data_IF_536687648788
#
_entry.id   IF_536687648788
#
_cell.length_a   1.000
_cell.length_b   1.000
_cell.length_c   1.000
_cell.angle_alpha   90.00
_cell.angle_beta   90.00
_cell.angle_gamma   90.00
#
_symmetry.space_group_name_H-M   'P 1'
#
loop_
_entity.id
_entity.type
_entity.pdbx_description
1 polymer ?
#
# COMPACT_ATOMS: atom_id res chain seq x y z
N UNK A 1 4.68 23.65 6.38
CA UNK A 1 3.71 23.54 7.39
C UNK A 1 2.50 23.53 6.87
N UNK A 2 1.52 22.01 7.33
CA UNK A 2 0.15 22.30 7.30
C UNK A 2 -0.44 21.65 8.25
N UNK A 3 -1.83 22.23 8.21
CA UNK A 3 -2.82 22.27 10.03
C UNK A 3 -3.50 21.20 9.38
N UNK A 4 -4.49 20.63 9.95
CA UNK A 4 -5.97 20.24 8.80
C UNK A 4 -6.79 19.55 10.51
N UNK A 5 -8.16 20.10 10.44
CA UNK A 5 -8.61 19.74 11.19
C UNK A 5 -10.64 19.27 10.71
N UNK A 6 -10.67 18.67 11.05
CA UNK A 6 -12.37 17.58 10.76
C UNK A 6 -13.27 17.29 11.44
N UNK A 7 -14.59 17.49 11.92
CA UNK A 7 -15.62 17.38 12.51
C UNK A 7 -16.73 17.45 11.55
N UNK A 8 -17.76 16.28 12.10
CA UNK A 8 -18.61 16.14 11.53
C UNK A 8 -19.96 14.76 12.74
N UNK A 9 -21.07 15.03 12.80
CA UNK A 9 -21.69 14.50 13.75
C UNK A 9 -22.30 13.02 12.67
N UNK A 10 -22.28 13.13 11.41
CA UNK A 10 -22.32 11.96 11.01
C UNK A 10 -24.12 11.05 10.90
N UNK A 11 -24.67 12.32 11.35
CA UNK A 11 -26.03 11.26 12.10
C UNK A 11 -26.97 11.76 11.11
N UNK A 12 -27.05 11.14 9.90
CA UNK A 12 -27.93 11.76 8.77
C UNK A 12 -29.13 10.82 8.37
N UNK A 13 -30.73 11.47 7.95
CA UNK A 13 -31.41 10.59 7.91
C UNK A 13 -31.82 10.00 6.62
N UNK A 14 -32.02 8.58 6.55
CA UNK A 14 -31.82 7.92 5.52
C UNK A 14 -33.23 7.18 5.72
N UNK A 15 -33.93 6.52 4.92
CA UNK A 15 -35.43 5.68 4.48
C UNK A 15 -34.90 4.36 4.77
N UNK A 16 -35.34 3.50 5.59
CA UNK A 16 -34.97 2.08 5.74
C UNK A 16 -35.94 1.38 4.89
N UNK A 17 -36.28 0.50 3.79
CA UNK A 17 -37.11 -0.46 3.38
C UNK A 17 -36.63 -2.14 3.81
N UNK A 18 -37.87 -2.41 4.65
CA UNK A 18 -38.07 -3.97 4.69
C UNK A 18 -39.20 -4.78 4.38
N UNK A 19 -38.96 -4.98 3.28
CA UNK A 19 -40.56 -6.10 2.44
C UNK A 19 -41.39 -4.56 2.44
N UNK A 20 -42.44 -5.19 2.63
CA UNK A 20 -43.68 -4.28 2.78
C UNK A 20 -43.54 -2.46 4.28
N UNK A 21 -42.59 -2.38 5.13
CA UNK A 21 -42.60 -1.57 6.14
C UNK A 21 -41.25 -0.37 5.56
N UNK A 22 -41.63 0.65 5.47
CA UNK A 22 -40.65 1.80 5.10
C UNK A 22 -40.93 3.20 6.43
N UNK A 23 -39.74 3.38 6.73
CA UNK A 23 -39.49 3.86 7.93
C UNK A 23 -38.27 5.09 7.49
N UNK A 24 -38.63 6.12 8.66
CA UNK A 24 -38.02 7.36 8.37
C UNK A 24 -36.98 7.21 9.19
N UNK A 25 -35.74 6.76 9.31
CA UNK A 25 -34.66 6.38 10.24
C UNK A 25 -33.60 7.54 10.58
N UNK A 26 -32.49 7.74 11.66
CA UNK A 26 -31.62 8.65 11.59
C UNK A 26 -30.26 7.86 11.62
N UNK A 27 -29.23 8.01 11.12
CA UNK A 27 -28.11 7.51 11.92
C UNK A 27 -27.33 7.75 12.82
N UNK A 28 -26.99 6.72 13.82
CA UNK A 28 -26.29 7.16 15.41
C UNK A 28 -25.11 6.81 15.30
N UNK A 29 -24.30 7.13 15.81
CA UNK A 29 -22.95 6.85 16.30
C UNK A 29 -22.02 6.80 15.05
N UNK A 30 -22.31 8.10 14.17
CA UNK A 30 -21.57 8.27 12.70
C UNK A 30 -20.52 9.10 13.05
N UNK A 31 -20.45 9.96 14.67
CA UNK A 31 -19.71 11.46 14.76
C UNK A 31 -18.30 10.96 14.53
N UNK A 32 -17.60 11.58 13.86
CA UNK A 32 -16.30 11.76 13.09
C UNK A 32 -15.24 12.89 14.18
N UNK A 33 -14.27 12.82 14.69
CA UNK A 33 -13.26 14.42 14.47
C UNK A 33 -11.91 13.62 14.10
N UNK A 34 -11.20 14.40 13.42
CA UNK A 34 -9.69 14.11 13.26
C UNK A 34 -9.31 14.98 13.06
N UNK A 35 -7.72 15.25 13.27
CA UNK A 35 -6.88 16.71 13.15
C UNK A 35 -5.14 16.18 12.57
N UNK A 36 -4.59 16.82 11.72
CA UNK A 36 -3.10 16.19 11.53
C UNK A 36 -2.40 17.61 11.38
N UNK A 37 -1.48 17.19 11.66
CA UNK A 37 -0.40 18.14 11.17
C UNK A 37 0.61 17.20 10.26
N UNK A 38 1.27 19.02 9.64
CA UNK A 38 2.98 18.50 9.36
C UNK A 38 3.81 18.89 8.97
N UNK A 39 4.90 19.38 9.08
CA UNK A 39 6.10 19.81 8.64
C UNK A 39 7.12 19.25 8.18
N UNK A 40 7.87 19.79 7.01
CA UNK A 40 8.92 19.75 6.20
C UNK A 40 10.02 20.91 6.33
N UNK A 41 11.02 20.56 6.32
CA UNK A 41 12.23 20.90 6.47
C UNK A 41 12.94 20.61 5.58
N UNK A 42 13.22 21.70 4.53
CA UNK A 42 14.48 21.87 3.81
C UNK A 42 15.73 22.20 3.67
N UNK A 43 16.98 21.64 3.47
CA UNK A 43 17.96 22.14 3.44
C UNK A 43 19.15 21.68 2.38
N UNK A 44 19.73 22.89 1.88
CA UNK A 44 20.74 22.45 0.63
C UNK A 44 21.67 23.06 1.13
N UNK A 45 22.73 21.84 0.93
CA UNK A 45 23.90 22.47 1.83
C UNK A 45 25.41 23.26 0.37
N UNK A 46 26.44 23.40 0.88
CA UNK A 46 26.83 24.51 0.13
C UNK A 46 28.13 23.67 -0.59
N UNK A 47 27.86 22.19 -0.90
CA UNK A 47 28.28 20.91 -2.17
C UNK A 47 26.76 20.43 -2.91
N UNK A 48 25.79 21.39 -2.69
CA UNK A 48 24.72 20.86 -3.73
C UNK A 48 23.92 19.64 -3.06
N UNK A 49 24.71 18.95 -2.35
CA UNK A 49 23.76 18.07 -1.35
C UNK A 49 22.55 18.56 -0.58
N UNK A 50 21.68 17.53 -0.62
CA UNK A 50 20.02 18.13 -0.37
C UNK A 50 19.57 17.37 0.78
N UNK A 51 19.28 18.04 1.85
CA UNK A 51 18.48 17.17 2.94
C UNK A 51 16.97 17.62 3.10
N UNK A 52 16.03 16.72 3.16
CA UNK A 52 15.06 17.02 3.73
C UNK A 52 14.38 16.07 4.96
N UNK A 53 13.86 16.92 5.67
CA UNK A 53 13.17 15.98 7.17
C UNK A 53 11.65 16.80 7.37
N UNK A 54 10.78 15.40 7.54
CA UNK A 54 9.66 15.20 7.48
C UNK A 54 8.77 14.98 8.50
N UNK A 55 8.22 15.35 9.61
CA UNK A 55 7.79 15.28 11.01
C UNK A 55 6.11 15.06 10.27
N UNK A 56 4.85 14.13 10.42
CA UNK A 56 3.99 13.79 10.42
C UNK A 56 2.90 13.51 11.64
N UNK A 57 1.83 14.27 11.83
CA UNK A 57 1.10 13.58 12.55
C UNK A 57 -0.67 13.63 12.77
N UNK A 58 -1.44 12.33 12.80
CA UNK A 58 -2.34 12.27 12.92
C UNK A 58 -3.42 11.56 14.05
N UNK A 59 -4.38 11.92 14.14
CA UNK A 59 -5.16 11.67 15.44
C UNK A 59 -6.76 11.26 14.85
N UNK A 60 -7.51 10.59 14.87
CA UNK A 60 -9.38 10.62 15.05
C UNK A 60 -9.80 10.24 16.09
N UNK A 61 -10.83 10.08 15.98
CA UNK A 61 -12.04 9.53 16.93
C UNK A 61 -12.96 9.24 16.05
N UNK A 62 -13.90 8.20 15.77
CA UNK A 62 -15.06 8.11 14.92
C UNK A 62 -15.74 6.80 16.15
N UNK A 63 -16.99 7.18 15.93
CA UNK A 63 -18.45 5.98 16.07
C UNK A 63 -18.42 5.54 14.86
N UNK A 64 -18.69 3.71 15.36
CA UNK A 64 -18.91 2.92 14.41
C UNK A 64 -20.29 2.98 14.13
N UNK A 65 -21.21 3.24 13.41
CA UNK A 65 -22.91 3.18 13.65
C UNK A 65 -23.30 2.20 13.22
N UNK A 66 -22.69 0.23 12.83
CA UNK A 66 -22.65 -0.68 12.76
C UNK A 66 -23.64 -1.13 11.70
N UNK A 67 -24.12 -2.02 11.39
CA UNK A 67 -25.58 -2.36 10.46
C UNK A 67 -26.73 -1.93 11.05
N UNK A 68 -27.04 -1.48 9.77
CA UNK A 68 -28.51 -1.17 9.68
C UNK A 68 -29.27 -2.53 10.16
N UNK A 69 -29.86 -2.86 11.22
CA UNK A 69 -30.91 -3.87 11.56
C UNK A 69 -32.55 -3.11 12.09
N UNK A 70 -33.40 -3.61 11.66
CA UNK A 70 -34.74 -3.21 12.41
C UNK A 70 -35.00 -3.23 13.40
N UNK A 71 -34.07 -3.81 14.39
CA UNK A 71 -34.33 -3.95 15.91
C UNK A 71 -33.15 -3.38 16.57
N UNK A 72 -32.23 -3.41 15.88
CA UNK A 72 -31.15 -2.66 17.02
C UNK A 72 -30.11 -2.19 16.18
N UNK A 73 -30.63 -0.40 16.32
CA UNK A 73 -30.49 0.86 15.45
C UNK A 73 -29.41 1.48 16.44
N UNK A 74 -29.12 1.03 17.54
CA UNK A 74 -27.84 1.17 18.49
C UNK A 74 -26.88 0.75 18.23
N UNK A 75 -25.27 1.46 18.35
CA UNK A 75 -24.02 1.15 17.94
C UNK A 75 -23.31 1.81 19.33
N UNK A 76 -22.60 0.96 20.26
CA UNK A 76 -21.85 1.91 21.16
C UNK A 76 -20.61 1.63 21.13
N UNK A 77 -20.09 1.32 19.81
CA UNK A 77 -18.79 1.26 19.05
C UNK A 77 -17.81 2.53 18.69
N UNK A 78 -16.58 2.45 19.11
CA UNK A 78 -16.18 3.65 18.92
C UNK A 78 -14.49 3.33 18.52
N UNK A 79 -13.95 4.06 17.49
CA UNK A 79 -12.36 3.55 17.04
C UNK A 79 -11.70 4.99 16.89
N UNK A 80 -10.49 4.51 17.70
CA UNK A 80 -9.39 5.56 17.50
C UNK A 80 -8.49 5.68 17.05
N UNK A 81 -7.81 6.17 16.17
CA UNK A 81 -6.43 6.02 15.28
C UNK A 81 -5.80 7.07 15.75
N UNK A 82 -4.42 7.04 15.59
CA UNK A 82 -3.19 7.57 15.94
C UNK A 82 -2.01 7.50 14.69
N UNK A 83 -1.39 7.99 13.82
CA UNK A 83 -0.40 7.97 12.97
C UNK A 83 0.74 8.91 13.34
N UNK A 84 2.22 8.72 13.50
CA UNK A 84 3.20 9.52 13.45
C UNK A 84 3.84 9.33 12.77
N UNK A 85 4.52 9.94 11.81
CA UNK A 85 6.54 9.20 11.53
C UNK A 85 6.77 10.46 11.50
N UNK A 86 8.40 10.50 11.33
CA UNK A 86 9.69 11.51 10.70
C UNK A 86 10.45 10.60 10.54
N UNK A 87 10.43 10.90 8.53
CA UNK A 87 11.04 10.34 7.88
C UNK A 87 12.56 11.67 7.28
N UNK A 88 13.31 11.48 7.23
CA UNK A 88 14.82 12.22 6.07
C UNK A 88 15.42 11.38 5.29
N UNK A 89 15.68 12.06 4.39
CA UNK A 89 16.19 11.64 3.04
C UNK A 89 17.47 13.50 2.77
N UNK A 90 18.51 12.48 2.41
CA UNK A 90 19.46 13.09 2.01
C UNK A 90 20.36 12.83 0.17
N UNK A 91 20.65 13.65 -0.54
CA UNK A 91 20.31 13.05 -1.84
C UNK A 91 21.86 13.94 -2.06
N UNK A 92 23.32 13.18 -2.88
CA UNK A 92 23.94 13.82 -3.32
C UNK A 92 24.20 13.21 -4.85
N UNK A 93 24.78 14.07 -5.43
CA UNK A 93 25.20 14.04 -6.83
C UNK A 93 26.72 13.89 -6.69
N UNK A 94 27.59 13.71 -6.86
CA UNK A 94 29.21 13.29 -6.73
C UNK A 94 29.69 13.45 -7.82
N UNK A 95 28.81 13.63 -9.15
CA UNK A 95 29.26 13.73 -10.45
C UNK A 95 27.89 13.21 -11.47
N UNK A 96 28.17 14.06 -12.76
CA UNK A 96 26.73 13.88 -13.59
C UNK A 96 26.56 12.22 -13.53
N UNK A 97 27.85 11.54 -13.33
CA UNK A 97 27.51 10.08 -13.76
C UNK A 97 27.20 9.59 -12.38
N UNK A 98 27.91 9.84 -10.62
CA UNK A 98 27.47 9.16 -9.67
C UNK A 98 26.27 10.29 -8.97
N UNK A 99 25.41 9.43 -8.43
CA UNK A 99 24.64 10.15 -7.36
C UNK A 99 24.12 9.01 -6.17
N UNK A 100 23.66 9.75 -4.62
CA UNK A 100 23.65 8.75 -3.97
C UNK A 100 22.14 9.54 -3.36
N UNK A 101 21.19 8.61 -3.34
CA UNK A 101 20.19 8.43 -1.98
C UNK A 101 20.16 7.95 -0.83
N UNK A 102 19.77 8.58 0.23
CA UNK A 102 19.76 7.69 1.95
C UNK A 102 18.32 8.17 2.50
N UNK A 103 17.86 7.50 2.95
CA UNK A 103 16.34 7.81 3.59
C UNK A 103 16.70 6.72 4.91
N UNK A 104 15.40 7.24 5.87
CA UNK A 104 15.51 6.99 7.43
C UNK A 104 14.02 7.42 7.41
N UNK A 105 12.98 6.69 8.00
CA UNK A 105 12.00 7.05 8.65
C UNK A 105 11.70 5.59 9.54
N UNK A 106 10.99 6.62 10.81
CA UNK A 106 10.57 6.06 11.51
C UNK A 106 8.86 5.88 11.91
N UNK A 107 8.09 5.29 11.70
CA UNK A 107 6.35 5.48 11.98
C UNK A 107 5.79 4.65 13.13
N UNK A 108 5.19 5.21 13.63
CA UNK A 108 4.36 4.41 14.54
C UNK A 108 2.85 4.89 14.69
N UNK A 109 1.86 3.86 14.68
CA UNK A 109 0.64 3.60 14.01
C UNK A 109 0.26 2.91 15.55
N UNK A 110 -1.17 3.79 16.20
CA UNK A 110 -1.67 2.85 17.23
C UNK A 110 -2.94 3.13 16.70
N UNK A 111 -4.08 1.90 17.27
CA UNK A 111 -5.48 2.29 17.56
C UNK A 111 -6.66 1.77 18.41
N UNK A 112 -7.18 1.92 18.69
CA UNK A 112 -8.26 1.75 19.80
C UNK A 112 -9.89 1.13 18.90
N UNK A 113 -9.80 -0.06 19.46
CA UNK A 113 -11.40 -0.35 18.93
C UNK A 113 -12.20 -0.49 20.73
N UNK A 114 -13.37 0.34 21.03
CA UNK A 114 -14.28 -0.18 22.28
C UNK A 114 -15.87 -0.23 21.67
N UNK A 115 -15.64 -1.41 22.33
CA UNK A 115 -17.35 -1.46 22.31
C UNK A 115 -17.88 -1.82 23.50
N UNK A 116 -19.25 -0.60 23.97
CA UNK A 116 -19.84 -0.63 25.08
C UNK A 116 -20.96 -1.40 25.19
N UNK A 117 -21.12 -2.75 25.59
CA UNK A 117 -22.67 -3.44 25.56
C UNK A 117 -22.50 -4.20 27.25
N UNK A 118 -23.95 -4.54 27.60
CA UNK A 118 -24.05 -5.28 28.69
C UNK A 118 -23.62 -6.69 28.57
N UNK A 119 -23.30 -7.11 27.87
CA UNK A 119 -22.95 -9.00 27.23
C UNK A 119 -21.42 -8.83 28.04
N UNK A 120 -20.78 -7.96 27.61
CA UNK A 120 -19.40 -7.79 28.43
C UNK A 120 -19.73 -7.90 30.08
N UNK A 121 -18.39 -8.85 30.58
CA UNK A 121 -18.05 -8.53 31.88
C UNK A 121 -18.00 -7.20 33.00
N UNK A 122 -17.16 -6.69 31.97
CA UNK A 122 -16.85 -5.44 32.33
C UNK A 122 -17.57 -4.42 32.07
N UNK A 123 -18.37 -4.41 31.59
CA UNK A 123 -19.29 -3.32 30.72
C UNK A 123 -19.33 -2.59 29.56
N UNK A 124 -18.17 -3.55 29.18
CA UNK A 124 -17.14 -2.78 27.52
C UNK A 124 -16.08 -4.04 27.15
N UNK A 125 -15.74 -4.07 25.88
CA UNK A 125 -14.46 -4.72 24.98
C UNK A 125 -14.01 -4.10 24.35
N UNK A 126 -12.57 -3.68 24.79
CA UNK A 126 -11.41 -2.85 24.07
C UNK A 126 -10.41 -3.92 23.62
N UNK A 127 -10.25 -3.27 22.46
CA UNK A 127 -8.72 -3.98 21.88
C UNK A 127 -7.86 -2.77 21.86
N UNK A 128 -6.35 -3.13 21.53
CA UNK A 128 -5.61 -1.99 21.23
C UNK A 128 -4.36 -2.45 20.68
N UNK A 129 -3.89 -1.84 19.69
CA UNK A 129 -3.06 -1.93 18.51
C UNK A 129 -1.94 -1.27 17.98
N UNK A 130 -0.63 -1.67 18.39
CA UNK A 130 0.03 -0.53 18.53
C UNK A 130 1.06 -1.04 17.39
N UNK A 131 1.75 -0.62 15.67
CA UNK A 131 2.75 -0.83 15.40
C UNK A 131 3.69 0.12 15.06
N UNK A 132 5.11 -0.40 14.97
CA UNK A 132 6.57 0.43 14.83
C UNK A 132 6.42 -0.13 13.87
N UNK A 133 7.58 0.89 13.04
CA UNK A 133 8.22 0.29 11.54
C UNK A 133 9.50 1.42 11.83
N UNK A 134 10.78 0.82 11.01
CA UNK A 134 11.62 1.61 11.40
C UNK A 134 12.17 1.06 9.86
N UNK A 135 12.46 1.72 8.85
CA UNK A 135 13.24 2.02 7.55
C UNK A 135 14.48 2.52 7.32
N UNK A 136 15.28 1.81 6.35
CA UNK A 136 16.53 2.83 5.83
C UNK A 136 16.42 2.00 4.65
N UNK A 137 16.15 3.02 3.48
CA UNK A 137 17.29 2.84 2.34
C UNK A 137 18.60 3.70 1.90
N UNK A 138 19.32 2.71 1.22
CA UNK A 138 20.33 3.50 0.45
C UNK A 138 20.14 3.45 -1.22
N UNK A 139 20.23 4.01 -1.93
CA UNK A 139 20.00 3.91 -3.81
C UNK A 139 21.63 4.60 -3.82
N UNK A 140 22.27 3.78 -4.56
CA UNK A 140 23.46 4.45 -5.64
C UNK A 140 22.98 4.25 -7.00
N UNK A 141 23.08 5.66 -8.00
CA UNK A 141 22.66 5.13 -9.10
C UNK A 141 24.09 5.70 -9.73
N UNK A 142 24.09 5.27 -11.38
CA UNK A 142 25.53 5.22 -11.80
C UNK A 142 25.04 5.64 -13.39
N UNK A 143 25.72 6.59 -13.91
CA UNK A 143 25.37 6.34 -15.73
C UNK A 143 26.49 6.35 -16.31
N UNK A 144 27.18 5.22 -16.57
CA UNK A 144 28.59 4.83 -17.58
C UNK A 144 28.23 5.74 -18.91
N UNK A 145 27.12 5.48 -19.32
CA UNK A 145 26.28 5.99 -20.66
C UNK A 145 25.26 7.11 -20.72
N UNK A 146 25.34 8.21 -21.40
CA UNK A 146 24.18 9.48 -21.32
C UNK A 146 22.63 8.30 -21.45
N UNK A 147 22.40 7.31 -22.76
CA UNK A 147 21.77 6.01 -22.94
C UNK A 147 21.12 5.07 -21.65
N UNK A 148 22.76 4.72 -20.75
CA UNK A 148 22.02 3.68 -19.72
C UNK A 148 22.28 4.41 -18.21
N UNK A 149 21.50 4.26 -17.54
CA UNK A 149 21.36 4.29 -15.94
C UNK A 149 21.08 2.75 -15.36
N UNK A 150 22.07 2.98 -14.64
CA UNK A 150 22.17 1.56 -13.57
C UNK A 150 22.03 2.54 -12.12
N UNK A 151 20.79 1.75 -11.22
CA UNK A 151 20.90 1.88 -10.29
C UNK A 151 20.87 0.63 -9.26
N UNK A 152 21.54 0.78 -8.05
CA UNK A 152 21.45 -0.49 -7.08
C UNK A 152 20.93 -0.07 -5.05
N UNK A 153 19.88 -0.26 -5.22
CA UNK A 153 19.15 0.10 -3.82
C UNK A 153 19.59 -1.05 -2.88
N UNK A 154 19.53 -1.14 -1.55
CA UNK A 154 18.98 -1.56 -0.35
C UNK A 154 18.26 -0.93 0.44
N UNK A 155 17.04 -1.86 1.00
CA UNK A 155 16.59 -1.22 1.78
C UNK A 155 16.40 -2.35 3.12
N UNK A 156 15.99 -1.75 4.59
CA UNK A 156 16.02 -2.74 5.59
C UNK A 156 14.92 -1.93 6.34
N UNK A 157 14.20 -3.02 6.50
CA UNK A 157 12.71 -2.74 7.33
C UNK A 157 12.73 -3.63 8.54
N UNK A 158 12.19 -3.00 9.75
CA UNK A 158 11.66 -3.49 11.00
C UNK A 158 10.09 -3.14 11.36
N UNK A 159 9.18 -3.88 11.30
CA UNK A 159 7.71 -4.16 11.72
C UNK A 159 7.64 -4.89 12.81
N UNK A 160 7.04 -4.57 13.94
CA UNK A 160 6.92 -4.81 15.38
C UNK A 160 5.55 -4.47 15.47
N UNK A 161 4.58 -5.53 16.03
CA UNK A 161 3.14 -5.30 16.59
C UNK A 161 3.13 -6.04 18.05
N UNK A 162 2.17 -4.99 18.58
CA UNK A 162 1.69 -5.23 20.12
C UNK A 162 0.28 -4.87 19.98
N UNK A 163 -0.49 -6.04 21.06
CA UNK A 163 -1.76 -5.63 21.14
C UNK A 163 -2.12 -5.91 22.24
N UNK A 164 -3.68 -5.97 22.73
CA UNK A 164 -3.86 -5.84 24.11
C UNK A 164 -4.43 -7.58 24.56
N UNK A 165 -4.27 -8.12 22.77
CA UNK A 165 -5.43 -9.82 22.76
C UNK A 165 -4.40 -10.70 23.82
N UNK A 166 -4.71 -11.36 24.23
CA UNK A 166 -3.78 -12.83 25.26
C UNK A 166 -3.06 -13.42 24.63
N UNK A 167 -3.19 -13.52 23.19
CA UNK A 167 -2.77 -14.99 22.00
C UNK A 167 -1.82 -13.93 21.11
N UNK A 168 -1.60 -12.66 20.97
CA UNK A 168 -0.90 -12.37 20.19
C UNK A 168 0.64 -12.16 20.75
N UNK A 169 1.23 -12.99 19.77
CA UNK A 169 2.98 -13.54 19.46
C UNK A 169 3.71 -12.08 19.80
N UNK A 170 3.13 -10.99 19.35
CA UNK A 170 3.92 -9.48 20.05
C UNK A 170 5.11 -9.88 18.77
N UNK A 171 5.37 -9.88 17.21
CA UNK A 171 5.76 -10.27 15.91
C UNK A 171 6.72 -9.61 15.59
N UNK A 172 7.70 -9.32 15.27
CA UNK A 172 9.20 -8.53 15.04
C UNK A 172 9.30 -9.18 13.54
N UNK A 173 9.19 -8.30 12.85
CA UNK A 173 9.37 -8.89 11.03
C UNK A 173 10.43 -7.93 10.82
N UNK A 174 11.77 -8.79 10.12
CA UNK A 174 12.95 -8.36 9.31
C UNK A 174 12.61 -8.31 8.14
N UNK A 175 12.86 -7.14 7.11
CA UNK A 175 12.68 -7.61 5.93
C UNK A 175 13.93 -6.78 4.92
N UNK A 176 14.63 -7.25 4.46
CA UNK A 176 16.05 -6.78 3.01
C UNK A 176 15.47 -6.87 2.02
N UNK A 177 15.72 -5.88 1.23
CA UNK A 177 14.96 -5.30 -0.15
C UNK A 177 16.41 -5.59 -0.55
N UNK A 178 16.81 -5.96 -1.59
CA UNK A 178 17.71 -5.45 -2.51
C UNK A 178 17.50 -5.41 -3.98
N UNK A 179 17.83 -4.17 -4.51
CA UNK A 179 17.33 -3.76 -6.13
C UNK A 179 17.91 -3.17 -7.25
N UNK A 180 18.27 -4.32 -8.36
CA UNK A 180 19.02 -3.63 -9.22
C UNK A 180 18.43 -3.34 -9.91
N UNK A 181 18.22 -2.35 -11.01
CA UNK A 181 18.06 -1.73 -12.00
C UNK A 181 18.83 -0.98 -12.68
N UNK A 182 18.30 -1.27 -14.14
CA UNK A 182 18.90 -0.92 -15.54
C UNK A 182 17.51 -0.29 -15.91
N UNK A 183 18.28 1.07 -16.51
CA UNK A 183 17.27 1.94 -17.66
C UNK A 183 18.05 2.28 -18.89
N UNK A 184 17.62 1.56 -20.05
CA UNK A 184 18.51 1.98 -21.39
C UNK A 184 17.27 3.26 -21.88
N UNK A 185 17.83 4.41 -22.76
CA UNK A 185 16.86 5.13 -23.25
C UNK A 185 17.77 5.59 -24.30
N UNK A 186 17.61 5.39 -25.87
CA UNK A 186 18.15 5.97 -26.95
C UNK A 186 17.38 6.13 -27.82
N UNK A 187 16.59 7.45 -28.51
CA UNK A 187 16.29 7.85 -29.89
C UNK A 187 14.70 7.15 -29.74
N UNK A 188 14.55 5.71 -30.27
CA UNK A 188 13.12 5.10 -30.24
C UNK A 188 12.79 4.20 -29.21
N UNK A 189 13.70 3.61 -28.90
CA UNK A 189 13.43 2.87 -27.45
C UNK A 189 13.77 3.34 -26.01
N UNK A 190 12.94 2.82 -25.35
CA UNK A 190 13.57 2.98 -23.95
C UNK A 190 12.93 1.44 -23.14
N UNK A 191 13.92 0.82 -22.68
CA UNK A 191 13.84 -0.61 -21.19
C UNK A 191 14.50 0.27 -20.45
N UNK A 192 13.51 -0.99 -19.69
CA UNK A 192 14.07 -0.44 -18.36
C UNK A 192 13.91 -2.32 -17.75
N UNK A 193 14.73 -2.49 -17.23
CA UNK A 193 15.09 -4.34 -16.40
C UNK A 193 14.99 -3.69 -15.28
N UNK A 194 14.46 -4.87 -14.20
CA UNK A 194 14.81 -4.64 -12.60
C UNK A 194 14.93 -6.30 -12.34
N UNK A 195 15.27 -6.36 -11.05
CA UNK A 195 15.30 -7.57 -10.35
C UNK A 195 14.95 -7.11 -8.76
N UNK A 196 14.43 -7.63 -8.36
CA UNK A 196 14.71 -7.25 -6.83
C UNK A 196 14.54 -8.38 -5.84
N UNK A 197 15.14 -8.51 -5.13
CA UNK A 197 15.67 -9.94 -4.18
C UNK A 197 15.31 -9.57 -2.74
N UNK A 198 13.71 -10.02 -1.92
CA UNK A 198 13.63 -9.88 -0.69
C UNK A 198 13.69 -10.97 0.21
N UNK A 199 14.22 -10.86 0.84
CA UNK A 199 14.08 -11.47 1.93
C UNK A 199 13.72 -11.10 3.80
N UNK A 200 12.87 -12.16 4.20
CA UNK A 200 12.02 -11.84 5.79
C UNK A 200 12.30 -12.82 6.55
N UNK A 201 12.16 -12.44 7.48
CA UNK A 201 12.11 -13.39 8.83
C UNK A 201 10.94 -13.03 9.91
N UNK A 202 10.58 -14.02 10.68
CA UNK A 202 9.81 -13.12 11.66
C UNK A 202 10.15 -13.94 13.08
N UNK A 203 9.97 -13.29 14.21
CA UNK A 203 10.22 -14.01 15.60
C UNK A 203 9.04 -13.19 16.67
N UNK A 204 9.10 -14.26 17.26
CA UNK A 204 8.01 -13.64 18.44
C UNK A 204 7.90 -13.97 19.51
N UNK A 205 7.72 -13.31 20.84
CA UNK A 205 7.88 -13.42 21.84
C UNK A 205 7.25 -14.47 22.58
N UNK A 206 6.44 -14.81 21.52
CA UNK A 206 5.13 -16.23 21.96
C UNK A 206 4.90 -16.97 20.93
N UNK A 207 3.93 -18.59 21.09
CA UNK A 207 3.70 -18.64 20.02
C UNK A 207 4.50 -18.85 18.43
N UNK A 208 4.19 -19.50 17.58
CA UNK A 208 4.70 -19.43 16.11
C UNK A 208 4.66 -18.62 15.07
N UNK A 209 5.60 -18.05 14.48
CA UNK A 209 5.53 -17.20 13.21
C UNK A 209 5.58 -18.15 11.85
N UNK A 210 5.27 -17.40 10.75
CA UNK A 210 5.56 -17.85 9.31
C UNK A 210 7.08 -18.21 9.52
N UNK A 211 7.21 -19.17 8.53
CA UNK A 211 8.79 -19.43 7.68
C UNK A 211 9.30 -18.09 7.18
N UNK A 212 10.46 -18.47 7.47
CA UNK A 212 11.81 -17.53 6.47
C UNK A 212 11.23 -17.63 5.12
N UNK A 213 11.14 -16.38 4.53
CA UNK A 213 10.93 -16.00 3.08
C UNK A 213 11.92 -15.10 2.12
N UNK A 214 12.54 -15.48 0.70
CA UNK A 214 13.20 -15.02 -0.02
C UNK A 214 12.74 -15.26 -0.96
N UNK A 215 12.38 -14.35 -2.27
CA UNK A 215 12.42 -14.39 -3.84
C UNK A 215 13.02 -13.33 -4.57
N UNK A 216 13.23 -13.60 -5.74
CA UNK A 216 13.54 -12.77 -6.40
C UNK A 216 12.12 -12.54 -7.26
N UNK A 217 12.11 -11.24 -7.71
CA UNK A 217 11.09 -10.46 -8.41
C UNK A 217 11.59 -9.79 -9.62
N UNK A 218 12.08 -10.98 -11.02
CA UNK A 218 12.15 -9.66 -12.20
C UNK A 218 10.84 -8.88 -12.98
N UNK A 219 11.43 -7.75 -13.40
CA UNK A 219 10.43 -6.76 -14.05
C UNK A 219 11.47 -6.32 -15.49
N UNK A 220 10.61 -6.02 -16.60
CA UNK A 220 11.11 -5.60 -17.94
C UNK A 220 10.39 -4.78 -18.16
N UNK A 221 10.13 -3.79 -18.77
CA UNK A 221 9.19 -3.03 -19.33
C UNK A 221 9.95 -2.01 -20.68
N UNK A 222 9.33 -2.28 -21.84
CA UNK A 222 10.04 -1.70 -23.39
C UNK A 222 9.39 -0.84 -23.83
N UNK A 223 9.03 0.18 -23.99
CA UNK A 223 8.63 1.13 -25.13
C UNK A 223 9.58 1.46 -26.36
N UNK A 224 8.55 1.42 -27.58
CA UNK A 224 9.59 1.35 -29.19
C UNK A 224 8.50 2.17 -29.76
N UNK A 225 9.25 3.68 -30.06
CA UNK A 225 8.60 4.40 -31.33
C UNK A 225 9.26 3.99 -32.39
N UNK A 226 9.13 3.18 -33.48
CA UNK A 226 9.97 2.75 -34.58
C UNK A 226 9.92 3.65 -35.60
N UNK A 227 9.04 4.91 -35.37
CA UNK A 227 8.53 5.89 -37.04
C UNK A 227 8.50 7.23 -36.16
N UNK A 228 9.46 7.80 -36.00
CA UNK A 228 9.89 9.01 -35.56
C UNK A 228 9.42 10.06 -36.07
N UNK A 229 8.73 9.86 -37.56
CA UNK A 229 7.90 10.64 -37.54
C UNK A 229 6.30 11.04 -37.45
N UNK A 230 5.99 9.67 -36.25
CA UNK A 230 4.88 9.27 -36.77
C UNK A 230 4.62 9.11 -34.81
N UNK A 231 3.36 9.28 -33.99
CA UNK A 231 3.78 9.47 -32.64
C UNK A 231 2.59 8.27 -31.95
N UNK A 232 3.58 6.73 -33.29
CA UNK A 232 3.38 5.53 -32.61
C UNK A 232 4.23 4.89 -31.59
N UNK A 233 3.69 4.46 -30.34
CA UNK A 233 3.71 4.14 -29.25
C UNK A 233 3.69 2.06 -29.13
N UNK A 234 4.72 1.78 -28.80
CA UNK A 234 4.36 0.07 -28.40
C UNK A 234 5.09 -0.39 -27.39
N UNK A 235 4.13 -0.56 -26.39
CA UNK A 235 4.25 -0.60 -24.99
C UNK A 235 4.20 -2.56 -24.89
N UNK A 236 5.55 -2.79 -23.88
CA UNK A 236 5.45 -4.35 -23.24
C UNK A 236 5.96 -4.06 -22.32
N UNK A 237 5.52 -4.89 -21.42
CA UNK A 237 5.78 -5.57 -19.70
C UNK A 237 5.63 -6.59 -19.34
N UNK A 238 6.63 -7.60 -18.43
CA UNK A 238 6.00 -8.34 -17.71
C UNK A 238 6.81 -7.79 -15.92
N UNK A 239 6.42 -8.19 -15.30
CA UNK A 239 6.56 -8.32 -14.20
C UNK A 239 6.10 -9.17 -12.98
N UNK A 240 7.13 -10.03 -12.16
CA UNK A 240 6.81 -10.57 -11.36
C UNK A 240 6.69 -9.90 -9.75
N UNK A 241 5.97 -10.26 -8.98
CA UNK A 241 5.49 -9.57 -8.15
C UNK A 241 5.17 -10.45 -6.74
N UNK A 242 4.81 -10.28 -5.56
CA UNK A 242 4.50 -10.57 -4.55
C UNK A 242 4.01 -10.05 -3.55
N UNK A 243 2.87 -10.71 -2.75
CA UNK A 243 2.49 -9.62 -0.81
C UNK A 243 2.49 -10.57 -0.32
N UNK A 244 3.50 -10.14 0.56
CA UNK A 244 3.49 -10.74 2.26
C UNK A 244 1.92 -10.45 2.78
N UNK A 245 1.70 -11.98 3.45
CA UNK A 245 0.74 -11.64 4.68
C UNK A 245 0.98 -10.60 5.50
N UNK A 246 0.08 -9.72 5.43
CA UNK A 246 -0.03 -8.61 7.09
C UNK A 246 0.12 -9.17 7.95
N UNK A 247 0.45 -8.38 9.48
CA UNK A 247 0.19 -8.68 10.53
C UNK A 247 -1.15 -8.71 10.84
N UNK A 248 -2.32 -7.93 9.86
CA UNK A 248 -3.77 -8.22 10.28
C UNK A 248 -3.95 -9.30 9.55
N UNK A 249 -3.65 -9.89 8.54
CA UNK A 249 -4.01 -11.08 7.58
C UNK A 249 -3.38 -12.49 8.99
N UNK A 250 -2.00 -12.46 9.66
CA UNK A 250 -1.84 -13.45 10.11
C UNK A 250 -2.53 -13.72 11.74
N UNK A 251 -2.45 -12.23 12.40
CA UNK A 251 -2.95 -12.32 13.79
C UNK A 251 -4.18 -11.65 14.18
N UNK A 252 -4.90 -11.07 13.16
CA UNK A 252 -5.91 -10.22 14.01
C UNK A 252 -7.16 -10.92 14.66
N UNK A 253 -8.03 -11.01 15.87
CA UNK A 253 -8.44 -11.69 16.42
C UNK A 253 -9.57 -12.35 15.47
N UNK A 254 -9.81 -14.05 15.66
CA UNK A 254 -10.42 -14.75 15.02
C UNK A 254 -10.31 -14.85 13.48
N UNK A 255 -9.73 -13.58 12.60
CA UNK A 255 -9.59 -13.59 11.73
C UNK A 255 -8.35 -14.15 10.83
N UNK A 256 -7.61 -13.28 12.09
CA UNK A 256 -5.75 -13.77 11.35
C UNK A 256 -6.18 -16.04 11.01
N UNK A 257 -4.94 -15.70 10.08
CA UNK A 257 -4.26 -17.16 9.99
C UNK A 257 -3.22 -17.20 9.50
N UNK A 258 -1.86 -17.56 10.42
CA UNK A 258 -0.64 -17.71 10.33
C UNK A 258 -0.05 -18.74 9.71
N UNK A 259 -1.03 -19.92 9.03
CA UNK A 259 -0.35 -20.58 7.76
C UNK A 259 -0.26 -20.03 6.56
N UNK A 260 -0.98 -18.42 6.28
CA UNK A 260 -0.69 -18.27 5.05
C UNK A 260 0.76 -18.16 4.11
N UNK A 261 0.45 -18.36 3.43
CA UNK A 261 1.81 -18.39 2.25
C UNK A 261 1.54 -17.10 1.65
N UNK A 262 2.75 -16.38 1.32
CA UNK A 262 2.88 -15.04 0.10
C UNK A 262 2.18 -15.42 -1.30
N UNK A 263 0.98 -14.10 -1.43
CA UNK A 263 0.94 -14.23 -2.49
C UNK A 263 1.59 -13.59 -3.48
N UNK A 264 1.54 -14.25 -4.90
CA UNK A 264 2.65 -14.02 -6.11
C UNK A 264 1.59 -13.94 -7.30
N UNK A 265 1.83 -13.36 -8.41
CA UNK A 265 1.53 -12.70 -9.42
C UNK A 265 2.58 -12.58 -10.60
N UNK A 266 2.37 -12.70 -11.40
CA UNK A 266 2.86 -12.35 -12.34
C UNK A 266 2.37 -12.15 -13.97
N UNK A 267 2.82 -10.82 -14.35
CA UNK A 267 1.89 -9.66 -14.83
C UNK A 267 2.21 -9.27 -16.30
N UNK A 268 1.66 -9.66 -17.23
CA UNK A 268 1.62 -9.24 -18.76
C UNK A 268 1.03 -8.47 -19.15
N UNK A 269 2.10 -7.36 -20.09
CA UNK A 269 0.77 -6.18 -20.58
C UNK A 269 1.43 -6.13 -21.93
N UNK A 270 0.58 -5.43 -22.82
CA UNK A 270 0.60 -5.15 -24.28
C UNK A 270 -0.06 -3.97 -24.35
N UNK A 271 0.58 -2.64 -24.90
CA UNK A 271 0.06 -1.62 -25.03
C UNK A 271 0.30 -0.75 -26.58
N UNK A 272 -0.60 -0.30 -27.12
CA UNK A 272 -0.15 0.88 -28.61
C UNK A 272 -0.65 1.98 -28.18
N UNK A 273 -0.04 2.94 -28.30
CA UNK A 273 -0.35 4.29 -28.35
C UNK A 273 -0.63 4.93 -29.60
N UNK A 274 -1.78 5.60 -30.24
CA UNK A 274 -0.99 6.25 -31.50
C UNK A 274 -2.09 8.08 -31.45
N UNK A 275 -0.90 9.16 -31.84
CA UNK A 275 -1.92 10.31 -31.52
C UNK A 275 -1.55 11.11 -33.12
N UNK A 276 -2.05 11.46 -33.18
CA UNK A 276 -1.68 13.03 -34.41
C UNK A 276 -3.25 14.12 -34.15
N UNK A 277 -1.90 15.15 -34.52
CA UNK A 277 -2.72 16.27 -34.71
C UNK A 277 -3.12 16.90 -36.00
N UNK A 278 -3.79 17.84 -36.09
CA UNK A 278 -4.13 18.58 -37.49
C UNK A 278 -5.02 17.82 -38.59
N UNK A 279 -5.46 17.27 -37.89
CA UNK A 279 -6.63 16.18 -38.73
C UNK A 279 -8.03 17.18 -39.11
N UNK A 280 -8.49 17.20 -40.41
CA UNK A 280 -9.51 18.41 -40.52
C UNK A 280 -10.35 17.91 -40.08
N UNK A 281 -10.83 17.43 -39.48
CA UNK A 281 -11.83 17.38 -38.20
C UNK A 281 -12.02 17.26 -36.34
N UNK A 282 -10.54 17.15 -35.97
CA UNK A 282 -9.99 17.21 -34.83
C UNK A 282 -8.43 17.61 -34.35
N UNK A 283 -8.36 18.61 -34.00
CA UNK A 283 -7.39 19.54 -33.67
C UNK A 283 -6.05 18.58 -33.29
N UNK A 284 -6.67 17.49 -32.54
CA UNK A 284 -5.73 16.26 -31.81
C UNK A 284 -6.53 14.68 -31.70
N UNK A 285 -6.40 13.82 -31.67
CA UNK A 285 -6.88 12.58 -31.48
C UNK A 285 -5.74 11.57 -31.19
N UNK A 286 -5.88 10.72 -29.97
CA UNK A 286 -4.94 9.94 -29.17
C UNK A 286 -5.78 9.22 -29.16
N UNK A 287 -5.04 7.77 -29.64
CA UNK A 287 -6.24 6.43 -29.17
C UNK A 287 -5.08 5.73 -28.37
N UNK A 288 -5.44 4.89 -27.57
CA UNK A 288 -4.43 3.94 -26.81
C UNK A 288 -5.54 2.07 -26.79
N UNK A 289 -5.11 1.27 -26.72
CA UNK A 289 -5.15 0.31 -26.98
C UNK A 289 -3.82 -0.78 -25.42
N UNK A 290 -4.73 -1.03 -24.47
CA UNK A 290 -3.96 -2.10 -23.64
C UNK A 290 -4.68 -3.35 -23.56
N UNK A 291 -3.90 -4.34 -23.78
CA UNK A 291 -4.43 -5.63 -23.26
C UNK A 291 -3.49 -6.16 -22.38
N UNK A 292 -3.93 -7.04 -21.01
CA UNK A 292 -3.63 -7.71 -20.04
C UNK A 292 -3.93 -8.74 -19.59
N UNK A 293 -2.67 -9.54 -18.99
CA UNK A 293 -3.05 -10.75 -18.76
C UNK A 293 -2.24 -11.27 -17.45
N UNK A 294 -2.96 -11.37 -16.29
CA UNK A 294 -2.16 -11.66 -15.05
C UNK A 294 -2.51 -12.84 -14.48
N UNK A 295 -1.54 -13.78 -13.96
CA UNK A 295 -1.86 -14.83 -13.24
C UNK A 295 -1.47 -14.70 -11.54
N UNK A 296 -2.57 -14.98 -10.79
CA UNK A 296 -2.05 -15.01 -9.63
C UNK A 296 -2.62 -16.26 -8.94
N UNK A 297 -1.39 -16.54 -7.35
CA UNK A 297 -1.34 -17.81 -7.65
C UNK A 297 -1.21 -17.45 -5.49
N UNK A 298 -1.67 -18.32 -4.59
CA UNK A 298 -1.97 -18.52 -3.50
C UNK A 298 -2.59 -16.88 -2.59
N UNK A 299 -3.76 -16.21 -3.25
CA UNK A 299 -4.12 -15.04 -3.66
C UNK A 299 -4.77 -14.96 -2.25
N UNK A 300 -4.39 -14.47 -0.98
CA UNK A 300 -4.97 -13.64 0.40
C UNK A 300 -6.30 -13.04 0.16
N UNK A 301 -7.12 -14.21 0.61
CA UNK A 301 -8.81 -13.10 0.67
C UNK A 301 -9.27 -13.76 2.32
N UNK A 302 -9.91 -12.72 2.41
CA UNK A 302 -11.28 -13.04 3.96
C UNK A 302 -12.04 -14.14 3.33
N UNK A 303 -12.60 -15.35 3.90
CA UNK A 303 -13.19 -16.13 3.86
C UNK A 303 -14.60 -16.35 4.65
N UNK A 304 -15.85 -15.88 4.48
CA UNK A 304 -16.85 -16.02 5.30
C UNK A 304 -17.23 -18.32 5.92
N UNK A 305 -16.95 -18.03 7.11
CA UNK A 305 -16.90 -19.44 7.55
C UNK A 305 -18.43 -19.15 8.40
N UNK A 306 -18.74 -20.41 8.54
CA UNK A 306 -20.34 -20.51 9.64
C UNK A 306 -20.34 -19.48 10.67
N UNK A 307 -19.04 -18.88 11.43
CA UNK A 307 -19.28 -18.43 12.35
C UNK A 307 -18.32 -17.41 12.44
N UNK A 308 -17.38 -17.25 11.48
CA UNK A 308 -16.31 -16.43 11.23
C UNK A 308 -16.14 -15.78 9.78
N UNK A 309 -15.50 -14.68 9.34
CA UNK A 309 -14.73 -14.80 8.21
C UNK A 309 -13.47 -15.34 8.74
N UNK A 310 -12.52 -15.84 7.82
CA UNK A 310 -10.70 -16.13 8.29
C UNK A 310 -10.25 -16.04 6.65
N UNK A 311 -9.01 -15.32 7.24
CA UNK A 311 -7.67 -15.21 6.11
C UNK A 311 -7.65 -16.85 5.60
N UNK A 312 -7.67 -16.72 4.21
CA UNK A 312 -7.38 -18.25 3.54
C UNK A 312 -6.66 -17.75 2.28
N UNK A 313 -5.67 -18.53 1.92
CA UNK A 313 -4.95 -18.08 0.61
C UNK A 313 -6.26 -19.17 -0.31
N UNK A 314 -6.58 -18.37 -1.47
CA UNK A 314 -7.59 -19.16 -2.44
C UNK A 314 -6.50 -19.29 -4.04
N UNK A 315 -6.53 -20.26 -4.20
CA UNK A 315 -5.51 -20.77 -5.19
C UNK A 315 -4.79 -20.47 -6.61
N UNK A 316 -5.55 -20.16 -7.27
CA UNK A 316 -5.42 -19.68 -8.94
C UNK A 316 -6.46 -18.57 -9.07
N UNK A 317 -5.78 -17.56 -9.49
CA UNK A 317 -6.90 -16.54 -10.45
C UNK A 317 -6.62 -16.12 -11.52
N UNK A 318 -6.94 -16.07 -12.94
CA UNK A 318 -6.58 -15.43 -14.13
C UNK A 318 -7.56 -14.55 -13.80
N UNK A 319 -6.93 -12.80 -14.91
CA UNK A 319 -7.73 -11.62 -15.32
C UNK A 319 -6.97 -11.53 -16.07
N UNK A 320 -8.10 -11.80 -16.88
CA UNK A 320 -6.93 -11.04 -18.50
C UNK A 320 -8.03 -10.18 -18.82
N UNK A 321 -7.97 -8.65 -19.76
CA UNK A 321 -9.02 -7.50 -20.15
C UNK A 321 -7.92 -6.91 -21.24
N UNK A 322 -8.86 -6.16 -22.20
CA UNK A 322 -8.55 -5.02 -22.88
C UNK A 322 -8.88 -3.81 -22.47
N UNK A 323 -8.47 -3.06 -22.49
CA UNK A 323 -9.36 -1.23 -22.10
C UNK A 323 -8.36 -0.25 -23.44
N UNK A 324 -9.18 0.23 -23.64
CA UNK A 324 -9.50 1.29 -24.90
C UNK A 324 -9.76 2.70 -24.78
N UNK A 325 -9.04 3.46 -25.37
CA UNK A 325 -8.96 5.17 -24.09
C UNK A 325 -9.07 5.81 -25.61
N UNK A 326 -9.85 6.29 -26.23
CA UNK A 326 -9.89 7.53 -27.37
C UNK A 326 -10.04 9.01 -26.74
#
# INVERSE_FOLDING_TARGET
>A
VDAGYMRADGNYPFTLVNGKYVTEEKRNNSGIYSWQGEATFYHTFKDDSELDVKGYYFYSRRGLPGAVTLYNPLSDETLWDENTFVQARYRKHFSPRWSLQAQAKYNHGWNQYKDEGKEYADGYYRENHRQDEYYISVTVLYRPLEALTLSLAQDGVINKLRNSLPECPFPTRYTSISAFNARYRQGWLTATASLVHTATSEHAEKGTVPDDFHRFAPSLSVSMQPWQDESLYFRLMYKSTFRLPTFNDLYYYRLGNRNLRPEKADEYNVGITWSKSGLSVFDYISVTLDGYYNDVTDKIVAFPTTYAWKMANYGKVHAAGVDAIL
#
